data_IF_657148121664
#
_entry.id   IF_657148121664
#
_cell.length_a   1.000
_cell.length_b   1.000
_cell.length_c   1.000
_cell.angle_alpha   90.00
_cell.angle_beta   90.00
_cell.angle_gamma   90.00
#
_symmetry.space_group_name_H-M   'P 1'
#
loop_
_entity.id
_entity.type
_entity.pdbx_description
1 polymer ?
#
# COMPACT_ATOMS: atom_id res chain seq x y z
N UNK A 1 26.80 -21.94 22.34
CA UNK A 1 25.42 -22.43 21.46
C UNK A 1 25.06 -21.42 20.27
N UNK A 2 24.89 -21.62 19.29
CA UNK A 2 24.28 -20.41 18.08
C UNK A 2 23.11 -20.57 18.26
N UNK A 3 23.00 -19.42 18.50
CA UNK A 3 20.91 -19.40 18.24
C UNK A 3 20.62 -19.15 16.89
N UNK A 4 20.04 -20.55 16.73
CA UNK A 4 18.77 -20.48 15.32
C UNK A 4 17.98 -20.04 15.34
N UNK A 5 17.87 -18.59 14.30
CA UNK A 5 17.18 -18.15 14.44
C UNK A 5 15.73 -18.47 13.46
N UNK A 6 15.14 -18.59 14.05
CA UNK A 6 13.54 -18.85 13.32
C UNK A 6 12.93 -17.79 12.47
N UNK A 7 13.29 -18.12 11.03
CA UNK A 7 12.44 -17.28 10.23
C UNK A 7 10.37 -16.96 10.23
N UNK A 8 10.13 -16.52 11.07
CA UNK A 8 8.39 -16.62 10.82
C UNK A 8 8.17 -15.66 10.13
N UNK A 9 6.95 -16.05 9.18
CA UNK A 9 6.34 -15.25 8.08
C UNK A 9 5.49 -14.44 9.06
N UNK A 10 5.46 -13.68 9.90
CA UNK A 10 4.88 -13.02 10.08
C UNK A 10 5.51 -11.43 10.67
N UNK A 11 4.76 -9.89 10.60
CA UNK A 11 5.39 -8.98 11.05
C UNK A 11 3.81 -7.95 10.45
N UNK A 12 2.91 -7.74 10.05
CA UNK A 12 2.37 -6.71 9.40
C UNK A 12 1.94 -5.52 9.50
N UNK A 13 2.47 -4.92 10.56
CA UNK A 13 3.02 -3.65 11.34
C UNK A 13 4.25 -3.46 11.53
N UNK A 14 5.06 -2.40 11.62
CA UNK A 14 6.31 -2.40 12.20
C UNK A 14 6.09 -1.27 13.18
N UNK A 15 7.12 -2.39 14.52
CA UNK A 15 7.41 -1.35 15.71
C UNK A 15 7.73 0.00 15.25
N UNK A 16 7.35 1.16 15.74
CA UNK A 16 7.52 2.49 15.95
C UNK A 16 8.41 2.46 17.52
N UNK A 17 9.64 3.21 17.25
CA UNK A 17 10.15 4.39 18.17
C UNK A 17 11.27 4.14 17.93
N UNK A 18 11.90 5.66 17.98
CA UNK A 18 12.97 6.46 18.96
C UNK A 18 13.02 7.87 18.07
N UNK A 19 12.62 9.11 19.03
CA UNK A 19 12.58 9.91 19.17
C UNK A 19 12.19 10.77 20.72
N UNK A 20 11.81 11.72 20.94
CA UNK A 20 11.30 12.12 22.01
C UNK A 20 10.01 11.72 22.22
N UNK A 21 9.53 10.83 23.65
CA UNK A 21 8.34 10.60 23.91
C UNK A 21 7.41 9.49 22.86
N UNK A 22 8.09 8.75 22.12
CA UNK A 22 7.50 7.46 20.80
C UNK A 22 7.57 8.53 20.26
N UNK A 23 8.10 10.01 19.80
CA UNK A 23 7.91 10.12 18.47
C UNK A 23 8.81 9.84 17.73
N UNK A 24 8.59 9.82 15.89
CA UNK A 24 9.74 9.70 15.36
C UNK A 24 11.07 10.91 15.41
N UNK A 25 11.91 10.84 14.81
CA UNK A 25 12.88 11.36 14.75
C UNK A 25 12.91 12.51 14.18
N UNK A 26 12.15 12.61 12.79
CA UNK A 26 11.76 13.53 12.19
C UNK A 26 11.06 14.78 12.53
N UNK A 27 10.01 13.83 13.56
CA UNK A 27 8.99 14.71 14.52
C UNK A 27 9.34 15.38 15.55
N UNK A 28 10.67 14.59 16.36
CA UNK A 28 11.27 15.56 17.31
C UNK A 28 12.02 16.56 16.74
N UNK A 29 13.21 16.49 15.88
CA UNK A 29 13.51 17.33 15.07
C UNK A 29 12.65 18.54 14.83
N UNK A 30 11.32 18.40 14.48
CA UNK A 30 10.68 19.40 13.71
C UNK A 30 10.58 20.16 15.02
N UNK A 31 9.85 19.47 16.34
CA UNK A 31 9.95 20.10 17.34
C UNK A 31 10.80 21.08 18.35
N UNK A 32 11.98 20.64 17.97
CA UNK A 32 13.26 21.10 18.30
C UNK A 32 13.70 22.57 17.62
N UNK A 33 13.14 22.39 16.52
CA UNK A 33 13.24 23.28 15.66
C UNK A 33 12.02 24.44 15.83
N UNK A 34 10.65 23.94 15.86
CA UNK A 34 9.62 25.06 16.23
C UNK A 34 9.84 25.55 17.72
N UNK A 35 10.71 24.86 18.55
CA UNK A 35 11.03 25.21 19.74
C UNK A 35 11.64 26.49 19.62
N UNK A 36 12.60 26.18 19.09
CA UNK A 36 13.87 27.47 18.89
C UNK A 36 13.53 28.62 18.28
N UNK A 37 12.65 28.32 16.66
CA UNK A 37 11.75 29.66 16.45
C UNK A 37 10.87 30.39 17.44
N UNK A 38 10.12 29.67 18.04
CA UNK A 38 9.45 30.47 19.10
C UNK A 38 9.85 31.17 19.91
N UNK A 39 11.50 30.69 20.59
CA UNK A 39 12.57 31.65 21.51
C UNK A 39 13.03 32.51 20.85
N UNK A 40 13.39 32.67 19.64
CA UNK A 40 14.38 33.61 19.13
C UNK A 40 12.71 34.51 18.51
N UNK A 41 11.67 33.98 19.11
CA UNK A 41 10.85 35.27 18.36
C UNK A 41 10.39 36.23 19.79
N UNK A 42 9.95 34.99 20.93
CA UNK A 42 10.56 36.09 22.21
C UNK A 42 11.13 36.87 22.56
N UNK A 43 12.43 36.09 22.36
CA UNK A 43 13.46 37.17 22.30
C UNK A 43 13.55 38.98 21.27
N UNK A 44 13.15 38.86 20.30
CA UNK A 44 12.97 39.89 19.34
C UNK A 44 11.97 40.51 19.52
N UNK A 45 10.54 39.90 19.73
CA UNK A 45 9.16 40.62 19.77
C UNK A 45 8.15 40.65 21.25
N UNK A 46 9.34 39.56 22.52
CA UNK A 46 8.80 39.91 23.15
C UNK A 46 7.71 38.38 23.72
N UNK A 47 7.48 38.21 24.94
CA UNK A 47 7.11 37.08 25.64
C UNK A 47 5.13 36.65 24.98
N UNK A 48 4.89 37.94 25.01
CA UNK A 48 2.94 37.86 24.34
C UNK A 48 3.04 37.35 22.84
N UNK A 49 3.93 37.72 22.22
CA UNK A 49 3.90 37.41 20.59
C UNK A 49 4.23 35.74 20.47
N UNK A 50 5.09 35.30 21.03
CA UNK A 50 5.47 34.27 21.32
C UNK A 50 4.66 33.35 22.27
N UNK A 51 3.93 33.30 22.89
CA UNK A 51 3.34 32.67 23.50
C UNK A 51 1.81 32.59 22.44
N UNK A 52 1.35 33.35 21.57
CA UNK A 52 0.30 33.68 20.45
C UNK A 52 0.44 32.40 19.91
N UNK A 53 2.18 32.47 19.05
CA UNK A 53 2.27 31.56 18.09
C UNK A 53 2.58 30.22 18.69
N UNK A 54 3.30 30.26 20.11
CA UNK A 54 3.72 29.05 20.93
C UNK A 54 2.47 28.13 20.88
N UNK A 55 1.48 28.58 21.38
CA UNK A 55 0.10 28.01 21.99
C UNK A 55 -0.15 26.72 20.56
N UNK A 56 -0.83 27.49 19.11
CA UNK A 56 -1.31 26.78 18.24
C UNK A 56 -0.41 25.41 17.36
N UNK A 57 1.43 25.91 17.57
CA UNK A 57 2.32 25.15 17.55
C UNK A 57 2.20 23.90 18.41
N UNK A 58 2.32 23.98 19.41
CA UNK A 58 1.88 22.64 20.48
C UNK A 58 0.88 21.82 19.79
N UNK A 59 -0.48 22.82 20.49
CA UNK A 59 -1.36 21.90 19.35
C UNK A 59 -1.21 20.95 18.12
N UNK A 60 -0.67 21.81 17.38
CA UNK A 60 -0.23 21.06 16.03
C UNK A 60 0.41 19.62 16.16
N UNK A 61 1.06 19.83 17.07
CA UNK A 61 2.50 18.32 17.17
C UNK A 61 1.00 17.52 17.98
N UNK A 62 0.27 17.53 18.69
CA UNK A 62 -0.49 16.27 19.30
C UNK A 62 -0.77 15.21 18.24
N UNK A 63 -1.49 15.52 17.18
CA UNK A 63 -2.13 14.44 16.68
C UNK A 63 -0.63 13.69 16.22
N UNK A 64 0.61 14.38 15.91
CA UNK A 64 1.51 13.73 15.85
C UNK A 64 2.42 13.05 17.07
N UNK A 65 2.63 13.28 17.91
CA UNK A 65 2.31 12.08 19.18
C UNK A 65 2.08 11.05 19.57
N UNK A 66 0.29 11.29 18.87
CA UNK A 66 -0.35 10.25 18.86
C UNK A 66 -0.36 9.11 17.94
N UNK A 67 0.14 8.37 18.02
CA UNK A 67 0.64 7.29 16.69
C UNK A 67 0.36 6.32 17.52
N UNK A 68 -0.73 5.02 16.81
CA UNK A 68 -1.69 4.19 17.00
C UNK A 68 -1.37 3.37 15.87
N UNK A 69 -1.03 2.10 15.98
CA UNK A 69 -0.70 0.97 15.39
C UNK A 69 0.89 1.38 14.31
N UNK A 70 1.94 1.92 14.72
CA UNK A 70 3.15 2.54 13.96
C UNK A 70 2.78 3.78 12.91
N UNK A 71 1.31 4.42 13.06
CA UNK A 71 1.50 5.81 12.35
C UNK A 71 0.61 6.89 12.99
N UNK A 72 1.45 8.05 12.46
CA UNK A 72 0.46 9.29 13.42
C UNK A 72 -0.50 9.53 12.96
N UNK A 73 -1.54 10.14 13.51
CA UNK A 73 -2.40 11.09 13.08
C UNK A 73 -3.04 11.70 11.84
N UNK A 74 -1.78 12.54 11.10
CA UNK A 74 -1.75 13.26 10.19
C UNK A 74 -1.25 12.17 9.26
N UNK A 75 -0.69 10.95 9.25
CA UNK A 75 -0.76 10.39 8.33
C UNK A 75 -1.94 9.68 7.94
N UNK A 76 -2.79 8.99 9.09
CA UNK A 76 -4.11 8.47 8.93
C UNK A 76 -5.17 9.51 7.93
N UNK A 77 -5.22 11.27 8.84
CA UNK A 77 -5.92 12.04 7.76
C UNK A 77 -5.56 11.69 6.35
N UNK A 78 -4.31 12.39 5.98
CA UNK A 78 -3.88 11.95 5.11
C UNK A 78 -4.38 11.13 4.23
N UNK A 79 -4.04 9.22 4.29
CA UNK A 79 -4.47 8.39 4.35
C UNK A 79 -6.41 8.53 3.84
N UNK A 80 -6.90 8.58 4.42
CA UNK A 80 -8.56 9.26 4.96
C UNK A 80 -8.90 10.19 3.05
N UNK A 81 -7.99 11.06 3.67
CA UNK A 81 -8.21 12.00 2.29
C UNK A 81 -8.08 11.63 1.07
N UNK A 82 -6.77 10.77 0.84
CA UNK A 82 -6.63 9.90 -0.22
C UNK A 82 -7.59 9.00 -0.71
N UNK A 83 -8.13 8.28 0.16
CA UNK A 83 -9.50 7.42 0.07
C UNK A 83 -10.52 7.57 -0.27
N UNK A 84 -10.57 9.01 0.57
CA UNK A 84 -11.68 9.89 -0.16
C UNK A 84 -11.64 10.23 -1.50
N UNK A 85 -10.76 10.89 -2.09
CA UNK A 85 -10.28 10.94 -3.24
C UNK A 85 -10.59 9.88 -4.39
N UNK A 86 -9.94 9.08 -4.13
CA UNK A 86 -10.00 7.62 -4.88
C UNK A 86 -11.46 7.41 -5.41
N UNK A 87 -12.10 7.37 -3.99
CA UNK A 87 -13.76 6.76 -4.05
C UNK A 87 -14.36 7.88 -4.94
N UNK A 88 -14.42 9.63 -4.34
CA UNK A 88 -14.72 10.39 -5.43
C UNK A 88 -14.62 10.08 -7.09
N UNK A 89 -13.27 10.07 -7.49
CA UNK A 89 -12.78 9.46 -8.46
C UNK A 89 -13.72 7.66 -9.17
N UNK A 90 -13.62 7.34 -8.45
CA UNK A 90 -14.50 5.78 -8.92
C UNK A 90 -13.44 4.90 -9.17
N UNK A 91 -12.05 5.41 -8.58
CA UNK A 91 -10.83 4.32 -8.56
C UNK A 91 -10.72 2.84 -7.44
N UNK A 92 -11.46 3.35 -6.45
CA UNK A 92 -12.11 2.53 -6.03
C UNK A 92 -12.87 1.35 -6.35
N UNK A 93 -13.42 1.08 -7.78
CA UNK A 93 -14.39 0.05 -8.63
C UNK A 93 -12.61 -0.69 -9.42
N UNK A 94 -13.23 -1.61 -8.99
CA UNK A 94 -12.42 -2.59 -9.96
C UNK A 94 -12.73 -2.66 -11.24
N UNK A 95 -12.35 -2.05 -12.44
CA UNK A 95 -12.96 -2.36 -13.97
C UNK A 95 -12.08 -2.88 -15.06
N UNK A 96 -11.92 -3.83 -15.26
CA UNK A 96 -11.14 -4.40 -16.31
C UNK A 96 -11.95 -4.86 -17.67
N UNK A 97 -10.76 -4.95 -18.61
CA UNK A 97 -11.40 -5.53 -20.10
C UNK A 97 -11.98 -4.13 -20.58
N UNK A 98 -13.30 -3.95 -21.86
CA UNK A 98 -13.41 -2.62 -22.08
C UNK A 98 -13.95 -1.68 -21.29
N UNK A 99 -14.51 -1.97 -19.98
CA UNK A 99 -14.85 -0.73 -19.00
C UNK A 99 -13.80 -0.76 -18.40
N UNK A 100 -11.95 -1.27 -18.38
CA UNK A 100 -11.43 -0.62 -17.76
C UNK A 100 -10.59 1.23 -18.33
N UNK A 101 -10.30 2.04 -16.82
CA UNK A 101 -9.76 2.99 -17.21
C UNK A 101 -8.48 2.79 -17.66
N UNK A 102 -7.66 2.13 -17.85
CA UNK A 102 -6.40 1.80 -17.78
C UNK A 102 -6.22 1.43 -19.85
N UNK A 103 -5.69 2.44 -20.41
CA UNK A 103 -5.60 2.08 -21.69
C UNK A 103 -4.81 0.48 -21.96
N UNK A 104 -5.53 0.44 -23.12
CA UNK A 104 -4.81 -1.37 -23.63
C UNK A 104 -5.83 -2.31 -23.81
N UNK A 105 -6.94 -2.19 -23.13
CA UNK A 105 -8.49 -3.07 -23.66
C UNK A 105 -8.05 -4.42 -23.08
N UNK A 106 -7.11 -4.63 -22.35
CA UNK A 106 -6.80 -6.23 -22.18
C UNK A 106 -7.54 -6.65 -20.89
N UNK A 107 -8.05 -7.88 -20.68
CA UNK A 107 -8.89 -8.40 -19.30
C UNK A 107 -7.73 -8.79 -18.37
N UNK A 108 -7.23 -7.71 -17.85
CA UNK A 108 -6.32 -8.18 -16.74
C UNK A 108 -7.07 -8.73 -15.23
N UNK A 109 -6.51 -9.33 -14.73
CA UNK A 109 -6.54 -10.26 -13.54
C UNK A 109 -6.41 -9.33 -12.39
N UNK A 110 -7.02 -9.30 -11.24
CA UNK A 110 -6.65 -8.53 -10.05
C UNK A 110 -5.14 -9.03 -9.16
N UNK A 111 -5.14 -8.14 -8.23
CA UNK A 111 -4.15 -8.57 -7.64
C UNK A 111 -2.73 -9.23 -8.54
N UNK A 112 -2.48 -9.82 -7.65
CA UNK A 112 -0.69 -11.02 -8.56
C UNK A 112 -1.12 -11.41 -9.52
N UNK A 113 -2.06 -11.71 -9.90
CA UNK A 113 -2.64 -12.14 -11.31
C UNK A 113 -2.54 -11.44 -12.16
N UNK A 114 -2.64 -9.67 -12.05
CA UNK A 114 -2.71 -8.59 -12.97
C UNK A 114 -1.32 -8.34 -13.91
N UNK A 115 -0.52 -9.20 -14.14
CA UNK A 115 0.61 -9.52 -14.71
C UNK A 115 0.36 -10.85 -15.76
N UNK A 116 -0.74 -11.42 -15.31
CA UNK A 116 -0.93 -12.52 -16.40
C UNK A 116 -1.32 -12.72 -17.87
N UNK A 117 -0.95 -13.37 -18.43
CA UNK A 117 -1.56 -13.29 -20.14
C UNK A 117 -1.68 -14.74 -20.51
N UNK A 118 -2.82 -14.46 -21.39
CA UNK A 118 -3.06 -15.53 -22.43
C UNK A 118 -2.66 -15.47 -23.43
N UNK A 119 -1.98 -16.72 -23.78
CA UNK A 119 -2.05 -17.51 -25.01
C UNK A 119 -2.69 -18.46 -25.44
N UNK A 120 -3.44 -18.25 -27.02
CA UNK A 120 -4.07 -19.44 -27.38
C UNK A 120 -2.95 -20.42 -28.60
N UNK A 121 -3.47 -21.50 -28.82
CA UNK A 121 -2.07 -21.95 -29.51
C UNK A 121 -3.19 -23.28 -30.00
N UNK A 122 -2.83 -24.45 -30.85
CA UNK A 122 -3.10 -24.80 -31.50
C UNK A 122 -2.03 -26.09 -31.17
N UNK A 123 -2.58 -27.61 -30.95
CA UNK A 123 -1.95 -28.81 -30.78
C UNK A 123 -1.01 -29.57 -32.27
N UNK A 124 -0.48 -30.21 -31.69
CA UNK A 124 0.13 -31.65 -33.04
C UNK A 124 -1.43 -32.17 -33.40
N UNK A 125 -2.34 -32.22 -32.71
CA UNK A 125 -3.58 -33.22 -33.41
C UNK A 125 -5.12 -31.64 -33.43
N UNK A 126 -4.33 -30.45 -34.06
CA UNK A 126 -5.17 -29.49 -34.21
C UNK A 126 -5.90 -29.27 -33.51
N UNK A 127 -5.85 -29.44 -31.92
CA UNK A 127 -6.57 -28.80 -30.95
C UNK A 127 -6.26 -27.93 -30.70
N UNK A 128 -7.47 -26.71 -30.31
CA UNK A 128 -6.90 -25.25 -29.73
C UNK A 128 -6.86 -25.60 -27.66
N UNK A 129 -5.62 -25.06 -27.62
CA UNK A 129 -5.31 -25.04 -26.14
C UNK A 129 -4.78 -23.46 -25.94
N UNK A 130 -5.37 -23.44 -24.55
CA UNK A 130 -4.91 -21.95 -23.67
C UNK A 130 -3.94 -22.35 -22.71
N UNK A 131 -2.68 -21.20 -23.11
CA UNK A 131 -1.83 -21.31 -21.98
C UNK A 131 -1.85 -19.73 -21.12
N UNK A 132 -1.38 -19.79 -19.75
CA UNK A 132 -1.16 -18.62 -18.82
C UNK A 132 -0.01 -18.74 -18.95
N UNK A 133 0.55 -17.31 -19.13
CA UNK A 133 1.85 -16.79 -18.93
C UNK A 133 1.98 -15.80 -17.75
N UNK A 134 2.67 -15.95 -16.68
CA UNK A 134 3.15 -15.04 -16.08
C UNK A 134 4.38 -14.36 -15.98
N UNK A 135 4.95 -13.27 -16.92
CA UNK A 135 6.15 -13.11 -17.05
C UNK A 135 6.72 -12.45 -15.53
N UNK A 136 6.27 -12.21 -14.78
CA UNK A 136 7.17 -11.43 -13.25
C UNK A 136 7.72 -12.65 -12.60
N UNK A 137 7.45 -13.73 -12.88
CA UNK A 137 7.70 -15.53 -12.55
C UNK A 137 8.40 -16.20 -13.27
N UNK A 138 8.17 -15.80 -14.78
CA UNK A 138 8.43 -17.01 -15.97
C UNK A 138 7.66 -18.18 -15.68
N UNK A 139 6.00 -18.10 -14.88
CA UNK A 139 5.64 -19.49 -14.73
C UNK A 139 4.76 -19.63 -15.96
N UNK A 140 4.29 -20.70 -16.52
CA UNK A 140 3.87 -21.58 -17.37
C UNK A 140 2.81 -22.38 -16.91
N UNK A 141 1.83 -22.10 -17.07
CA UNK A 141 -0.07 -22.79 -16.67
C UNK A 141 -0.23 -23.10 -18.12
N UNK A 142 -0.61 -24.45 -18.55
CA UNK A 142 -1.66 -25.05 -19.73
C UNK A 142 -2.37 -25.53 -18.89
N UNK A 143 -4.38 -25.18 -19.23
CA UNK A 143 -5.19 -25.80 -19.18
C UNK A 143 -5.67 -26.67 -19.80
N UNK A 144 -5.60 -27.82 -19.41
CA UNK A 144 -5.91 -29.38 -20.23
C UNK A 144 -7.71 -29.80 -19.93
N UNK A 145 -8.23 -30.09 -21.01
CA UNK A 145 -9.84 -30.70 -20.49
C UNK A 145 -9.29 -32.15 -20.70
N UNK A 146 -9.10 -33.39 -19.93
CA UNK A 146 -9.10 -34.96 -20.24
C UNK A 146 -10.45 -35.11 -19.71
N UNK A 147 -11.28 -36.06 -20.85
CA UNK A 147 -12.16 -36.77 -20.92
C UNK A 147 -11.38 -38.21 -20.82
N UNK A 148 -12.03 -39.07 -19.76
CA UNK A 148 -11.86 -40.48 -19.97
C UNK A 148 -12.53 -41.50 -20.92
N UNK A 149 -11.97 -42.31 -21.77
CA UNK A 149 -12.75 -42.78 -22.76
C UNK A 149 -13.35 -43.68 -22.50
N UNK A 150 -15.14 -43.73 -22.63
CA UNK A 150 -15.98 -44.93 -22.02
C UNK A 150 -16.72 -44.10 -21.43
N UNK A 151 -16.72 -42.76 -21.43
CA UNK A 151 -18.07 -41.77 -21.08
C UNK A 151 -18.81 -41.56 -21.88
N UNK A 152 -18.98 -41.75 -23.39
CA UNK A 152 -20.07 -41.44 -24.41
C UNK A 152 -21.31 -42.83 -24.93
N UNK A 153 -20.80 -44.08 -23.64
CA UNK A 153 -21.93 -44.95 -23.77
C UNK A 153 -23.46 -44.59 -22.99
N UNK A 154 -23.35 -43.87 -22.38
CA UNK A 154 -25.10 -43.88 -21.70
C UNK A 154 -25.73 -42.45 -21.87
N UNK A 155 -26.59 -42.96 -23.00
CA UNK A 155 -27.90 -42.67 -23.26
C UNK A 155 -28.88 -42.58 -22.12
#
# INVERSE_FOLDING_TARGET
MKEQEYHTYGAWRRPRDTGLMGATFGTTMLGIGAAAVVFLIGLFFGFGVAFVIAVPLALAFIPLINSRDGRSGYERALMRFQFWRAGRRGEHVYSSGTFSRIPGRKYRLPGVLADTELYEGIDSDGRSFGMIHMPSKDAYTIVLDAFPQGAETVD
#
